data_IF_309253757033
#
_entry.id   IF_309253757033
#
_cell.length_a   1.000
_cell.length_b   1.000
_cell.length_c   1.000
_cell.angle_alpha   90.00
_cell.angle_beta   90.00
_cell.angle_gamma   90.00
#
_symmetry.space_group_name_H-M   'P 1'
#
loop_
_entity.id
_entity.type
_entity.pdbx_description
1 polymer ?
#
# COMPACT_ATOMS: atom_id res chain seq x y z
N UNK A 1 -3.64 -3.90 29.56
CA UNK A 1 -3.11 -2.75 29.81
C UNK A 1 -2.99 -1.13 29.86
N UNK A 2 -1.76 -0.71 30.14
CA UNK A 2 -1.75 0.91 29.98
C UNK A 2 -2.31 1.32 28.48
N UNK A 3 -3.26 2.79 28.79
CA UNK A 3 -3.85 3.45 27.59
C UNK A 3 -2.75 4.15 26.88
N UNK A 4 -1.71 4.49 27.15
CA UNK A 4 -0.44 4.73 26.94
C UNK A 4 0.10 4.41 25.52
N UNK A 5 -0.25 2.52 26.09
CA UNK A 5 0.47 2.04 24.70
C UNK A 5 -0.03 2.07 23.18
N UNK A 6 -1.80 2.45 23.76
CA UNK A 6 -1.98 2.27 22.52
C UNK A 6 -1.94 3.06 21.16
N UNK A 7 -1.13 4.11 21.48
CA UNK A 7 -0.74 4.89 20.12
C UNK A 7 0.79 4.35 19.72
N UNK A 8 1.59 3.71 20.67
CA UNK A 8 2.40 3.08 20.11
C UNK A 8 2.29 1.50 19.42
N UNK A 9 1.65 1.08 19.44
CA UNK A 9 0.53 -0.24 19.19
C UNK A 9 0.33 0.16 17.48
N UNK A 10 -0.35 1.34 17.58
CA UNK A 10 -1.48 1.62 16.47
C UNK A 10 -0.37 2.37 15.74
N UNK A 11 1.03 2.92 15.77
CA UNK A 11 1.99 3.20 14.64
C UNK A 11 2.85 1.93 14.04
N UNK A 12 3.00 1.14 15.16
CA UNK A 12 2.92 -0.43 14.56
C UNK A 12 2.55 -0.83 13.47
N UNK A 13 1.41 -1.34 13.63
CA UNK A 13 0.03 -1.55 13.05
C UNK A 13 0.62 -1.12 11.87
N UNK A 14 0.09 0.00 11.67
CA UNK A 14 0.36 1.34 10.58
C UNK A 14 1.58 0.83 9.51
N UNK A 15 2.22 1.13 10.18
CA UNK A 15 4.10 0.73 9.88
C UNK A 15 4.08 -0.88 9.48
N UNK A 16 3.45 -2.00 9.73
CA UNK A 16 3.63 -3.20 9.32
C UNK A 16 2.38 -2.74 7.73
N UNK A 17 1.48 -2.73 7.93
CA UNK A 17 0.49 -2.53 7.50
C UNK A 17 1.05 -1.28 5.90
N UNK A 18 1.70 -0.52 6.04
CA UNK A 18 2.34 0.45 4.76
C UNK A 18 3.69 -0.60 4.31
N UNK A 19 4.41 -1.38 4.40
CA UNK A 19 4.83 -2.01 4.48
C UNK A 19 4.58 -3.43 3.87
N UNK A 20 3.42 -3.70 3.98
CA UNK A 20 3.03 -4.86 3.65
C UNK A 20 2.57 -4.39 2.03
N UNK A 21 1.32 -3.81 2.44
CA UNK A 21 0.84 -2.90 0.86
C UNK A 21 2.29 -2.68 0.00
N UNK A 22 3.31 -2.31 0.08
CA UNK A 22 4.40 -1.64 -0.57
C UNK A 22 5.18 -3.17 -0.81
N UNK A 23 5.53 -4.10 -0.05
CA UNK A 23 6.09 -5.05 -0.50
C UNK A 23 5.07 -6.02 -1.61
N UNK A 24 4.01 -6.22 -1.10
CA UNK A 24 2.85 -7.56 -1.51
C UNK A 24 2.06 -6.79 -2.65
N UNK A 25 1.13 -6.25 -2.39
CA UNK A 25 0.04 -5.15 -2.92
C UNK A 25 0.91 -5.18 -4.21
N UNK A 26 1.73 -4.03 -4.03
CA UNK A 26 2.24 -2.56 -4.61
C UNK A 26 3.05 -3.59 -5.36
N UNK A 27 4.43 -3.88 -5.41
CA UNK A 27 5.32 -4.33 -5.83
C UNK A 27 5.43 -5.49 -6.31
N UNK A 28 5.06 -6.62 -5.46
CA UNK A 28 4.46 -8.02 -6.16
C UNK A 28 3.05 -8.04 -7.05
N UNK A 29 2.14 -7.74 -6.22
CA UNK A 29 1.26 -7.82 -7.26
C UNK A 29 0.82 -7.22 -8.64
N UNK A 30 1.00 -5.73 -8.22
CA UNK A 30 0.53 -5.09 -8.87
C UNK A 30 1.86 -4.58 -10.27
N UNK A 31 2.60 -4.66 -9.85
CA UNK A 31 3.79 -4.47 -10.52
C UNK A 31 4.82 -5.52 -11.01
N UNK A 32 4.98 -6.66 -10.34
CA UNK A 32 5.51 -8.05 -10.58
C UNK A 32 6.60 -7.70 -10.67
N UNK A 33 7.68 -6.76 -9.56
CA UNK A 33 8.63 -6.53 -9.61
C UNK A 33 8.88 -8.01 -8.44
N UNK A 34 8.46 -8.72 -8.17
CA UNK A 34 9.01 -9.82 -7.07
C UNK A 34 8.22 -11.05 -7.27
N UNK A 35 8.99 -12.28 -6.97
CA UNK A 35 8.29 -13.43 -6.72
C UNK A 35 8.56 -13.78 -5.61
N UNK A 36 7.67 -14.07 -4.50
CA UNK A 36 7.38 -14.58 -3.31
C UNK A 36 6.64 -15.93 -3.32
N UNK A 37 7.33 -16.72 -1.76
CA UNK A 37 7.16 -18.04 -1.75
C UNK A 37 5.57 -18.15 -1.20
N UNK A 38 4.86 -19.41 -1.13
CA UNK A 38 3.48 -19.30 -1.03
C UNK A 38 3.35 -18.87 0.60
N UNK A 39 4.33 -19.35 1.53
CA UNK A 39 3.95 -18.78 2.99
C UNK A 39 3.72 -17.21 2.97
N UNK A 40 4.98 -16.91 2.33
CA UNK A 40 5.48 -15.24 2.19
C UNK A 40 3.80 -14.34 2.03
N UNK A 41 3.34 -14.58 0.68
CA UNK A 41 1.94 -14.33 0.23
C UNK A 41 0.71 -14.60 1.38
N UNK A 42 0.66 -15.88 1.71
CA UNK A 42 -0.49 -15.73 2.62
C UNK A 42 -0.20 -14.80 4.13
N UNK A 43 1.42 -14.55 4.54
CA UNK A 43 1.90 -14.14 5.70
C UNK A 43 1.17 -12.51 5.44
N UNK A 44 1.37 -11.88 4.11
CA UNK A 44 0.99 -10.70 3.80
C UNK A 44 -0.19 -10.37 3.76
N UNK A 45 -1.31 -11.24 3.04
CA UNK A 45 -2.85 -11.27 2.71
C UNK A 45 -3.28 -11.56 3.92
N UNK A 46 -2.89 -12.30 5.41
CA UNK A 46 -3.55 -11.88 6.92
C UNK A 46 -3.35 -10.96 7.91
N UNK A 47 -2.12 -10.32 7.34
CA UNK A 47 -1.70 -8.86 7.99
C UNK A 47 -1.97 -8.30 7.57
N UNK A 48 -2.69 -7.82 6.17
CA UNK A 48 -3.79 -6.76 5.40
C UNK A 48 -5.12 -6.98 5.49
N UNK A 49 -5.89 -8.41 5.45
CA UNK A 49 -6.65 -8.63 5.92
C UNK A 49 -7.15 -8.35 7.57
N UNK A 50 -6.41 -8.46 8.64
CA UNK A 50 -6.96 -8.03 9.92
C UNK A 50 -6.73 -6.67 10.07
N UNK A 51 -6.08 -6.00 9.31
CA UNK A 51 -5.30 -4.48 9.91
C UNK A 51 -5.96 -3.57 9.03
N UNK A 52 -6.36 -3.94 7.77
CA UNK A 52 -6.90 -2.71 6.79
C UNK A 52 -8.00 -3.56 6.09
N UNK A 53 -8.42 -4.71 6.15
CA UNK A 53 -9.77 -5.15 5.29
C UNK A 53 -9.75 -5.05 3.64
N UNK A 54 -8.25 -4.96 3.38
CA UNK A 54 -7.73 -4.90 1.75
C UNK A 54 -7.81 -6.15 1.03
N UNK A 55 -9.16 -6.42 -0.13
CA UNK A 55 -8.77 -7.53 -0.67
C UNK A 55 -7.82 -7.09 -1.94
N UNK A 56 -6.80 -8.30 -2.27
CA UNK A 56 -5.95 -8.20 -3.04
C UNK A 56 -5.91 -7.77 -4.33
N UNK A 57 -7.34 -8.07 -4.75
CA UNK A 57 -7.64 -8.51 -6.47
C UNK A 57 -8.11 -7.00 -6.58
N UNK A 58 -8.90 -6.47 -5.49
CA UNK A 58 -9.68 -4.94 -5.26
C UNK A 58 -8.14 -4.15 -5.20
N UNK A 59 -7.19 -3.70 -4.69
CA UNK A 59 -6.14 -3.00 -4.50
C UNK A 59 -5.33 -3.01 -5.47
N UNK A 60 -5.37 -4.09 -6.19
CA UNK A 60 -4.20 -4.43 -7.47
C UNK A 60 -5.23 -3.83 -8.79
N UNK A 61 -6.57 -4.38 -8.87
CA UNK A 61 -7.09 -3.46 -9.75
C UNK A 61 -7.09 -1.83 -10.00
N UNK A 62 -7.75 -1.28 -8.85
CA UNK A 62 -7.64 -0.26 -9.06
C UNK A 62 -6.16 0.67 -9.24
N UNK A 63 -5.15 0.42 -8.64
CA UNK A 63 -3.93 0.60 -8.63
C UNK A 63 -3.16 0.63 -10.06
N UNK A 64 -3.62 -0.38 -10.62
CA UNK A 64 -3.08 -0.85 -12.15
C UNK A 64 -4.08 0.25 -12.94
N UNK A 65 -5.56 0.81 -12.30
CA UNK A 65 -6.13 1.46 -13.66
C UNK A 65 -5.72 2.91 -13.81
N UNK A 66 -5.24 3.49 -12.18
CA UNK A 66 -4.25 4.48 -12.03
C UNK A 66 -3.24 4.59 -12.94
N UNK A 67 -2.27 3.75 -12.53
CA UNK A 67 -1.43 3.70 -13.54
C UNK A 67 -1.84 3.57 -15.15
N UNK A 68 -2.40 3.14 -15.56
CA UNK A 68 -3.45 3.34 -16.74
C UNK A 68 -3.25 4.36 -17.49
N UNK A 69 -4.06 5.64 -16.54
CA UNK A 69 -5.15 6.65 -16.76
C UNK A 69 -4.32 7.84 -15.43
N UNK A 70 -3.01 7.57 -14.92
CA UNK A 70 -2.43 8.51 -14.34
C UNK A 70 -2.73 9.89 -14.80
N UNK A 71 -3.72 10.64 -14.02
CA UNK A 71 -4.24 12.45 -14.15
C UNK A 71 -4.73 12.53 -15.38
N UNK A 72 -5.50 11.50 -15.95
CA UNK A 72 -6.21 11.94 -17.26
C UNK A 72 -7.53 11.09 -16.86
N UNK A 73 -8.15 11.31 -17.80
CA UNK A 73 -9.51 10.92 -17.34
C UNK A 73 -9.99 9.83 -17.17
N UNK A 74 -10.61 8.54 -16.10
CA UNK A 74 -10.62 7.31 -16.07
C UNK A 74 -9.64 7.29 -14.45
N UNK A 75 -8.78 8.01 -14.38
CA UNK A 75 -7.98 7.74 -13.27
C UNK A 75 -9.26 7.89 -11.74
N UNK A 76 -9.03 7.03 -10.98
CA UNK A 76 -10.00 7.22 -9.96
C UNK A 76 -10.22 7.84 -9.15
N UNK A 77 -8.80 8.18 -8.80
CA UNK A 77 -8.38 9.28 -7.55
C UNK A 77 -7.42 10.50 -7.83
N UNK A 78 -7.10 10.70 -9.06
CA UNK A 78 -5.95 11.88 -9.75
C UNK A 78 -6.70 13.08 -8.71
N UNK A 79 -5.52 13.85 -7.79
CA UNK A 79 -5.74 14.80 -7.00
C UNK A 79 -5.98 16.18 -7.93
N UNK A 80 -5.31 16.02 -9.27
CA UNK A 80 -5.34 17.06 -10.41
C UNK A 80 -6.39 17.29 -11.05
N UNK A 81 -7.54 16.26 -11.07
CA UNK A 81 -8.84 16.12 -11.89
C UNK A 81 -9.94 16.37 -10.49
N UNK A 82 -9.61 15.73 -9.23
CA UNK A 82 -10.74 15.84 -8.02
C UNK A 82 -10.74 16.80 -7.07
N UNK A 83 -8.94 17.64 -7.47
CA UNK A 83 -8.84 18.48 -6.28
C UNK A 83 -8.21 17.96 -5.01
N UNK A 84 -7.22 18.45 -4.76
CA UNK A 84 -6.37 17.89 -3.37
C UNK A 84 -7.08 16.94 -2.54
N UNK A 85 -7.98 18.15 -1.38
CA UNK A 85 -8.79 17.77 -0.27
C UNK A 85 -9.42 16.92 -0.90
N UNK A 86 -10.34 16.74 -1.91
CA UNK A 86 -11.11 15.70 -2.34
C UNK A 86 -10.48 14.25 -2.35
N UNK A 87 -9.37 14.20 -2.49
CA UNK A 87 -8.65 13.24 -2.24
C UNK A 87 -8.25 12.88 -1.36
N UNK A 88 -7.17 13.26 -0.56
CA UNK A 88 -7.21 13.45 0.61
C UNK A 88 -8.35 12.88 1.59
N UNK A 89 -9.40 13.13 1.69
CA UNK A 89 -10.81 13.24 2.40
C UNK A 89 -11.04 11.87 2.29
N UNK A 90 -11.66 11.84 1.29
CA UNK A 90 -12.54 10.93 0.40
C UNK A 90 -11.71 9.87 -0.61
N UNK A 91 -10.58 9.83 -0.11
CA UNK A 91 -9.84 8.54 -1.17
C UNK A 91 -9.99 7.22 -0.95
N UNK A 92 -10.57 7.07 0.82
CA UNK A 92 -11.92 5.94 0.79
C UNK A 92 -12.82 5.45 -0.05
N UNK A 93 -13.59 6.61 -0.01
CA UNK A 93 -14.28 6.83 -1.05
C UNK A 93 -14.15 6.77 -2.78
N UNK A 94 -13.61 7.18 -2.90
CA UNK A 94 -13.11 6.85 -4.51
C UNK A 94 -12.46 5.58 -4.95
N UNK A 95 -11.63 5.38 -3.65
CA UNK A 95 -11.07 3.95 -3.77
C UNK A 95 -12.08 2.54 -3.94
N UNK A 96 -13.18 2.77 -2.80
CA UNK A 96 -14.37 1.91 -2.90
C UNK A 96 -15.18 1.78 -3.95
N UNK A 97 -15.46 3.12 -4.41
CA UNK A 97 -16.26 2.97 -5.69
C UNK A 97 -15.62 2.32 -7.33
N UNK A 98 -14.22 2.12 -7.08
CA UNK A 98 -13.80 1.48 -8.06
C UNK A 98 -13.67 0.17 -8.04
N UNK A 99 -13.17 0.14 -6.64
CA UNK A 99 -12.80 -1.43 -6.48
C UNK A 99 -14.08 -2.13 -6.22
N UNK A 100 -15.21 -1.87 -6.28
CA UNK A 100 -16.71 -2.51 -6.58
C UNK A 100 -16.96 -2.46 -8.00
N UNK A 101 -16.63 -1.85 -9.08
CA UNK A 101 -17.00 -2.17 -10.33
C UNK A 101 -16.21 -3.60 -10.96
N UNK A 102 -16.93 -4.26 -11.42
CA UNK A 102 -16.71 -5.52 -12.02
C UNK A 102 -15.97 -5.24 -13.11
N UNK A 103 -16.04 -4.40 -14.22
CA UNK A 103 -15.28 -4.25 -15.35
C UNK A 103 -13.62 -3.76 -14.65
N UNK A 104 -13.48 -2.99 -14.18
CA UNK A 104 -12.28 -2.90 -13.36
C UNK A 104 -11.69 -3.71 -12.73
N UNK A 105 -11.95 -4.95 -11.86
CA UNK A 105 -11.39 -5.82 -11.71
C UNK A 105 -11.34 -6.81 -12.69
N UNK A 106 -11.89 -7.17 -14.28
CA UNK A 106 -11.95 -7.92 -15.12
C UNK A 106 -10.70 -7.54 -15.94
N UNK A 107 -10.67 -6.22 -16.46
CA UNK A 107 -9.50 -5.24 -17.18
C UNK A 107 -8.32 -5.47 -16.17
N UNK A 108 -8.74 -4.81 -15.39
CA UNK A 108 -6.92 -4.36 -14.70
C UNK A 108 -6.12 -5.36 -13.25
N UNK A 109 -7.19 -6.33 -13.08
CA UNK A 109 -6.66 -7.86 -12.61
C UNK A 109 -7.16 -8.57 -13.03
N UNK A 110 -7.25 -9.12 -14.25
CA UNK A 110 -7.78 -10.91 -14.77
C UNK A 110 -6.97 -11.89 -14.43
N UNK A 111 -5.71 -11.51 -13.45
CA UNK A 111 -4.54 -12.56 -13.63
C UNK A 111 -5.10 -13.06 -11.75
N UNK A 112 -5.55 -12.15 -10.92
CA UNK A 112 -5.61 -12.00 -9.51
C UNK A 112 -7.44 -12.90 -9.47
N UNK A 113 -7.60 -14.31 -10.11
CA UNK A 113 -8.25 -14.93 -9.20
C UNK A 113 -8.73 -15.11 -8.18
N UNK A 114 -9.88 -15.10 -7.50
CA UNK A 114 -10.06 -15.52 -5.97
C UNK A 114 -9.59 -16.92 -5.49
N UNK A 115 -8.78 -17.35 -4.92
CA UNK A 115 -8.56 -18.47 -4.80
C UNK A 115 -9.86 -19.11 -3.62
N UNK A 116 -9.18 -20.41 -2.80
CA UNK A 116 -10.14 -20.75 -1.79
C UNK A 116 -10.35 -19.70 -0.07
N UNK A 117 -8.93 -19.20 -0.21
CA UNK A 117 -8.30 -18.62 1.01
C UNK A 117 -9.08 -17.54 0.83
N UNK A 118 -9.26 -16.51 -0.57
CA UNK A 118 -9.57 -15.68 -0.67
C UNK A 118 -11.20 -15.33 -0.36
N UNK A 119 -11.85 -16.86 -1.28
CA UNK A 119 -13.32 -16.85 -1.00
C UNK A 119 -14.22 -16.67 0.38
N UNK A 120 -13.43 -17.86 1.42
CA UNK A 120 -14.07 -18.19 3.11
C UNK A 120 -13.09 -16.87 3.55
N UNK A 121 -12.30 -16.43 3.29
CA UNK A 121 -11.66 -15.90 4.31
C UNK A 121 -11.33 -14.21 3.75
N UNK A 122 -10.39 -14.01 2.95
CA UNK A 122 -9.70 -12.73 2.67
C UNK A 122 -10.17 -11.69 2.04
N UNK A 123 -11.65 -12.32 0.98
CA UNK A 123 -12.54 -10.97 0.40
C UNK A 123 -12.97 -10.70 1.08
N UNK A 124 -13.71 -11.24 2.33
CA UNK A 124 -14.48 -10.79 3.22
C UNK A 124 -13.94 -9.60 4.31
N UNK A 125 -13.66 -8.45 3.92
CA UNK A 125 -12.89 -7.29 4.35
C UNK A 125 -13.04 -6.82 5.96
N UNK A 126 -14.27 -7.19 5.69
CA UNK A 126 -14.76 -6.41 7.14
C UNK A 126 -15.10 -7.44 8.56
N UNK A 127 -14.72 -8.84 8.01
CA UNK A 127 -14.52 -10.15 8.79
C UNK A 127 -13.04 -9.66 9.20
N UNK A 128 -12.17 -9.86 8.51
CA UNK A 128 -10.81 -9.63 9.37
C UNK A 128 -11.02 -8.16 10.09
N UNK A 129 -10.69 -7.00 9.14
CA UNK A 129 -11.16 -5.89 10.55
C UNK A 129 -11.47 -6.34 11.94
N UNK A 130 -12.82 -6.66 12.04
CA UNK A 130 -13.38 -7.08 13.37
C UNK A 130 -12.82 -8.28 13.67
N UNK A 131 -12.14 -9.47 13.31
CA UNK A 131 -11.24 -10.21 13.96
C UNK A 131 -9.90 -9.24 14.49
N UNK A 132 -9.37 -8.31 13.59
CA UNK A 132 -8.03 -7.93 14.23
C UNK A 132 -8.22 -6.64 15.46
N UNK A 133 -9.74 -6.43 15.15
CA UNK A 133 -9.93 -5.32 16.28
C UNK A 133 -10.65 -6.35 17.72
N UNK A 134 -10.66 -7.59 17.23
CA UNK A 134 -11.11 -8.24 18.87
C UNK A 134 -9.75 -9.11 19.20
N UNK A 135 -8.86 -8.74 18.13
CA UNK A 135 -7.55 -9.57 18.72
C UNK A 135 -6.92 -8.36 19.80
N UNK A 136 -6.63 -7.32 19.25
CA UNK A 136 -6.58 -6.07 19.69
C UNK A 136 -7.35 -5.67 21.19
N UNK A 137 -8.39 -5.67 21.11
CA UNK A 137 -9.17 -5.83 22.29
C UNK A 137 -9.34 -6.98 23.59
N UNK A 138 -8.72 -8.38 23.18
CA UNK A 138 -8.46 -9.27 23.74
C UNK A 138 -6.80 -8.63 24.04
N UNK A 139 -5.99 -8.69 23.62
CA UNK A 139 -4.59 -8.20 24.08
C UNK A 139 -4.41 -7.19 24.72
N UNK A 140 -4.97 -6.05 24.53
CA UNK A 140 -4.81 -4.94 25.34
C UNK A 140 -5.63 -4.60 26.55
N UNK A 141 -6.79 -5.44 26.24
CA UNK A 141 -7.79 -4.87 26.96
C UNK A 141 -9.09 -3.52 26.07
N UNK A 142 -10.18 -3.27 26.26
CA UNK A 142 -10.97 -3.36 25.35
C UNK A 142 -10.99 -1.57 25.33
N UNK A 143 -10.64 -0.85 26.43
CA UNK A 143 -10.22 0.58 25.77
C UNK A 143 -8.86 0.60 25.31
N UNK A 144 -7.85 0.45 24.91
CA UNK A 144 -6.76 0.26 24.84
C UNK A 144 -6.56 -0.32 23.38
N UNK A 145 -7.51 -1.73 22.88
CA UNK A 145 -7.68 -2.12 21.99
C UNK A 145 -8.20 -1.50 21.28
N UNK A 146 -9.45 -0.67 21.20
CA UNK A 146 -10.51 -0.04 20.71
C UNK A 146 -9.55 1.80 20.07
N UNK A 147 -8.82 2.07 21.15
CA UNK A 147 -7.59 2.97 20.85
C UNK A 147 -6.98 2.85 20.17
N UNK A 148 -6.20 1.51 19.96
CA UNK A 148 -4.99 1.64 19.25
C UNK A 148 -5.88 1.14 17.89
N UNK A 149 -6.76 0.42 17.45
CA UNK A 149 -7.33 0.43 16.37
C UNK A 149 -7.76 1.30 15.96
N UNK A 150 -8.85 2.48 16.42
CA UNK A 150 -9.19 3.69 16.01
C UNK A 150 -7.76 4.58 15.11
N UNK A 151 -6.88 4.21 16.42
CA UNK A 151 -5.40 5.25 15.69
C UNK A 151 -5.30 4.75 14.59
N UNK A 152 -5.20 3.41 14.45
CA UNK A 152 -4.17 2.84 13.46
C UNK A 152 -5.59 3.11 11.85
N UNK A 153 -6.28 2.97 11.96
CA UNK A 153 -7.83 3.28 11.00
C UNK A 153 -7.52 4.45 10.30
N UNK A 154 -7.23 5.80 11.42
CA UNK A 154 -6.99 7.28 11.07
C UNK A 154 -5.57 7.64 10.50
N UNK A 155 -4.85 6.71 11.01
CA UNK A 155 -3.34 7.13 10.45
C UNK A 155 -3.32 6.24 9.14
N UNK A 156 -3.40 5.04 8.88
CA UNK A 156 -3.39 4.33 7.64
C UNK A 156 -4.52 4.86 6.60
N UNK A 157 -5.76 4.60 6.91
CA UNK A 157 -6.92 5.08 5.87
C UNK A 157 -7.08 6.80 5.81
N UNK A 158 -7.10 7.17 6.48
CA UNK A 158 -7.19 8.92 6.93
C UNK A 158 -5.91 10.06 6.67
N UNK A 159 -4.65 9.25 6.80
CA UNK A 159 -3.18 9.59 7.07
C UNK A 159 -2.75 9.44 5.28
N UNK A 160 -2.26 8.02 5.74
CA UNK A 160 -0.68 7.67 4.66
C UNK A 160 -1.48 7.25 3.67
N UNK A 161 -2.37 6.61 3.15
CA UNK A 161 -2.80 5.74 1.86
C UNK A 161 -3.10 7.11 1.11
N UNK A 162 -4.04 8.19 1.41
CA UNK A 162 -4.80 9.14 0.83
C UNK A 162 -3.65 10.07 0.17
N UNK A 163 -2.41 10.54 1.53
CA UNK A 163 -1.55 11.44 1.60
C UNK A 163 -0.45 10.53 -0.03
N UNK A 164 -0.32 9.44 -0.42
CA UNK A 164 0.57 9.02 -1.13
C UNK A 164 0.02 10.06 -2.82
N UNK A 165 -1.71 9.38 -2.64
CA UNK A 165 -2.54 9.84 -3.68
C UNK A 165 -2.75 11.35 -4.05
N UNK A 166 -2.73 11.97 -3.00
CA UNK A 166 -2.84 13.76 -2.87
C UNK A 166 -1.19 13.92 -3.40
N UNK A 167 -0.39 14.43 -2.02
CA UNK A 167 0.60 14.66 -2.23
C UNK A 167 1.79 14.54 -3.53
N UNK A 168 1.31 12.46 -3.44
CA UNK A 168 2.47 12.28 -4.74
C UNK A 168 1.64 12.63 -6.19
N UNK A 169 0.60 13.45 -6.60
CA UNK A 169 0.72 13.85 -7.92
C UNK A 169 0.17 15.63 -7.34
N UNK A 170 0.34 16.20 -6.44
CA UNK A 170 0.04 17.67 -6.28
C UNK A 170 1.62 18.37 -7.25
N UNK A 171 2.83 18.14 -5.80
CA UNK A 171 3.60 19.24 -5.82
C UNK A 171 4.62 18.22 -5.08
N UNK A 172 6.17 18.17 -5.44
CA UNK A 172 7.14 17.60 -5.21
C UNK A 172 8.49 17.88 -5.77
N UNK A 173 9.79 16.97 -5.60
CA UNK A 173 10.18 17.05 -6.27
C UNK A 173 10.48 15.53 -7.03
N UNK A 174 10.96 15.95 -8.37
CA UNK A 174 11.35 14.90 -9.36
C UNK A 174 12.73 14.51 -9.69
N UNK A 175 12.80 13.04 -10.01
CA UNK A 175 13.96 12.84 -10.59
C UNK A 175 13.95 12.67 -12.37
N UNK A 176 12.81 12.33 -12.85
CA UNK A 176 12.27 11.87 -14.00
C UNK A 176 11.06 12.85 -14.51
N UNK A 177 10.57 13.02 -16.12
CA UNK A 177 9.58 13.60 -16.43
C UNK A 177 8.27 13.14 -15.97
N UNK A 178 7.49 12.93 -15.46
CA UNK A 178 5.78 12.50 -15.21
C UNK A 178 5.07 14.00 -14.54
N UNK A 179 3.61 13.01 -13.93
CA UNK A 179 2.63 13.99 -13.25
C UNK A 179 3.00 13.32 -11.75
N UNK A 180 3.66 12.78 -11.23
CA UNK A 180 4.52 12.42 -9.98
C UNK A 180 5.19 13.16 -9.32
N UNK A 181 5.55 12.99 -8.00
CA UNK A 181 6.49 13.39 -6.86
C UNK A 181 6.85 12.69 -5.92
N UNK A 182 8.12 13.09 -5.73
CA UNK A 182 8.92 12.22 -4.41
C UNK A 182 8.83 13.22 -3.49
N UNK A 183 8.53 12.79 -2.48
CA UNK A 183 8.99 13.51 -0.90
C UNK A 183 9.52 12.56 0.01
N UNK A 184 10.95 12.37 0.05
CA UNK A 184 11.52 12.12 1.06
C UNK A 184 11.04 11.69 2.45
N UNK A 185 10.64 13.02 3.02
CA UNK A 185 10.18 13.09 4.41
C UNK A 185 9.32 11.81 4.54
N UNK A 186 8.46 11.87 3.69
CA UNK A 186 7.19 10.48 3.74
C UNK A 186 7.35 9.10 3.51
N UNK A 187 8.58 8.96 2.62
CA UNK A 187 9.06 7.81 2.47
C UNK A 187 9.74 7.22 3.74
N UNK A 188 9.93 7.60 4.68
CA UNK A 188 10.19 6.99 6.17
C UNK A 188 8.71 6.17 6.72
N UNK A 189 7.64 6.98 6.40
CA UNK A 189 6.41 6.64 7.15
C UNK A 189 5.52 5.63 5.95
N UNK A 190 5.74 5.72 4.95
CA UNK A 190 4.86 4.92 3.97
C UNK A 190 5.71 4.02 3.54
N UNK A 191 7.20 3.49 3.76
CA UNK A 191 7.55 2.25 3.43
C UNK A 191 8.14 2.25 1.85
N UNK A 192 8.45 4.06 1.53
CA UNK A 192 8.96 4.03 0.38
C UNK A 192 8.61 4.45 -0.96
N UNK A 193 6.89 4.73 -0.69
CA UNK A 193 5.47 4.37 -1.35
C UNK A 193 5.44 6.12 -1.97
N UNK A 194 6.05 6.76 -1.06
CA UNK A 194 5.77 8.39 -1.48
C UNK A 194 7.59 8.84 -2.40
N UNK A 195 8.34 7.89 -2.77
CA UNK A 195 9.14 8.15 -4.04
C UNK A 195 8.27 7.83 -5.02
N UNK A 196 7.65 8.41 -5.27
CA UNK A 196 6.23 8.22 -6.70
C UNK A 196 6.95 9.05 -7.36
N UNK A 197 7.40 9.88 -8.40
CA UNK A 197 7.83 10.36 -9.39
C UNK A 197 8.74 9.08 -10.11
N UNK A 198 9.52 8.85 -8.87
CA UNK A 198 10.44 7.24 -9.23
C UNK A 198 9.55 5.89 -9.46
N UNK A 199 8.80 5.95 -8.81
CA UNK A 199 7.94 5.04 -8.98
C UNK A 199 7.18 4.78 -10.45
N UNK A 200 6.59 5.85 -10.72
CA UNK A 200 5.85 6.39 -11.80
C UNK A 200 6.66 5.91 -13.05
N UNK A 201 7.63 6.51 -13.16
CA UNK A 201 8.76 6.37 -13.98
C UNK A 201 9.11 4.62 -14.64
N UNK A 202 9.24 4.19 -13.32
CA UNK A 202 9.84 2.64 -12.86
C UNK A 202 9.39 1.55 -12.35
N UNK A 203 7.62 1.72 -12.53
CA UNK A 203 6.64 0.77 -11.80
C UNK A 203 7.39 -0.67 -11.51
N UNK A 204 8.21 -1.36 -12.28
CA UNK A 204 8.37 -2.55 -12.50
C UNK A 204 9.87 -2.67 -11.36
N UNK A 205 10.68 -1.45 -11.07
CA UNK A 205 11.57 -1.96 -10.20
C UNK A 205 11.14 -2.24 -8.75
N UNK A 206 11.97 -3.42 -8.06
CA UNK A 206 11.37 -3.67 -6.54
C UNK A 206 12.52 -2.21 -5.59
N UNK A 207 12.83 -1.43 -6.00
CA UNK A 207 13.60 -0.42 -4.72
C UNK A 207 13.25 1.00 -5.82
N UNK A 208 12.16 1.97 -4.87
CA UNK A 208 11.52 2.68 -5.45
C UNK A 208 12.76 3.99 -5.10
N UNK A 209 13.71 4.17 -4.16
CA UNK A 209 15.06 4.79 -3.98
C UNK A 209 16.05 4.68 -5.12
N UNK A 210 16.54 6.12 -5.52
CA UNK A 210 16.76 6.47 -7.05
C UNK A 210 18.00 6.75 -6.39
N UNK A 211 18.40 7.83 -5.68
CA UNK A 211 19.23 8.80 -5.57
C UNK A 211 20.12 8.06 -4.08
N UNK A 212 21.04 8.55 -3.25
CA UNK A 212 21.63 8.15 -2.00
C UNK A 212 21.15 8.43 -1.09
N UNK A 213 20.51 10.06 -1.38
CA UNK A 213 20.13 10.36 0.20
C UNK A 213 17.89 10.43 0.23
N UNK A 214 17.57 9.40 -0.51
CA UNK A 214 16.32 8.82 -0.88
C UNK A 214 16.42 7.59 -0.14
N UNK A 215 15.41 7.08 1.06
CA UNK A 215 15.24 5.92 1.67
C UNK A 215 14.05 5.37 1.80
N UNK A 216 14.05 4.11 1.48
CA UNK A 216 13.06 2.92 1.04
C UNK A 216 13.08 1.83 1.85
N UNK A 217 12.27 2.32 2.76
CA UNK A 217 11.98 1.42 3.66
C UNK A 217 11.71 -0.33 3.84
N UNK A 218 10.98 -0.29 2.74
CA UNK A 218 10.12 -1.66 1.78
C UNK A 218 11.49 -2.26 1.26
N UNK A 219 12.17 -1.35 0.49
CA UNK A 219 13.49 -2.06 -0.10
C UNK A 219 14.43 -3.18 0.88
N UNK A 220 14.59 -2.77 2.10
CA UNK A 220 15.50 -3.10 3.22
C UNK A 220 15.06 -4.26 3.63
N UNK A 221 13.36 -4.70 3.64
CA UNK A 221 12.20 -5.95 4.28
C UNK A 221 12.77 -6.88 2.76
N UNK A 222 12.76 -6.27 1.34
CA UNK A 222 12.50 -6.82 0.75
C UNK A 222 13.74 -7.79 0.38
N UNK A 223 15.57 -6.90 0.66
CA UNK A 223 16.26 -7.41 0.75
C UNK A 223 16.55 -9.12 1.99
N UNK A 224 15.83 -8.62 2.45
CA UNK A 224 15.90 -9.69 4.21
C UNK A 224 15.34 -10.85 3.57
N UNK A 225 13.82 -10.62 2.88
CA UNK A 225 13.21 -11.90 2.29
C UNK A 225 14.02 -12.69 1.50
N UNK A 226 14.71 -11.38 0.30
CA UNK A 226 15.79 -12.32 -0.19
C UNK A 226 16.68 -13.19 -0.40
N UNK A 227 17.46 -12.64 1.02
CA UNK A 227 18.29 -13.30 1.51
C UNK A 227 17.73 -14.30 2.52
N UNK A 228 16.86 -14.58 2.45
CA UNK A 228 16.19 -15.75 3.40
C UNK A 228 15.50 -16.72 2.61
N UNK A 229 15.84 -16.28 1.19
CA UNK A 229 15.14 -17.00 0.13
C UNK A 229 13.90 -17.15 -0.25
N UNK A 230 12.87 -16.23 0.53
CA UNK A 230 11.80 -16.11 1.07
C UNK A 230 10.56 -15.25 -0.51
N UNK A 231 12.23 -14.80 -1.10
CA UNK A 231 11.55 -14.25 -2.09
C UNK A 231 12.37 -13.65 -3.40
N UNK A 232 11.94 -13.61 -4.65
CA UNK A 232 13.23 -13.60 -5.75
C UNK A 232 12.91 -11.67 -6.61
N UNK A 233 13.62 -11.26 -6.83
CA UNK A 233 13.49 -10.18 -7.67
C UNK A 233 13.56 -10.97 -8.98
N UNK A 234 12.36 -10.07 -9.74
CA UNK A 234 12.17 -10.34 -11.10
C UNK A 234 12.88 -9.38 -11.64
N UNK A 235 13.65 -8.16 -11.79
CA UNK A 235 14.26 -7.42 -12.21
C UNK A 235 15.09 -6.53 -11.52
N UNK A 236 16.18 -6.31 -12.20
CA UNK A 236 17.50 -5.48 -10.81
C UNK A 236 16.40 -3.75 -10.40
N UNK A 237 17.23 -3.72 -9.27
CA UNK A 237 16.41 -2.29 -9.07
C UNK A 237 17.32 -1.32 -10.21
N UNK A 238 16.28 -0.38 -10.61
CA UNK A 238 17.19 0.49 -11.89
C UNK A 238 17.79 1.60 -10.64
N UNK A 239 18.75 1.92 -11.13
CA UNK A 239 19.54 3.60 -10.61
C UNK A 239 19.63 4.41 -12.15
N UNK A 240 20.14 5.43 -11.32
CA UNK A 240 20.36 6.31 -11.81
C UNK A 240 21.85 6.79 -12.92
N UNK A 241 22.45 7.07 -13.66
CA UNK A 241 23.54 7.22 -14.15
C UNK A 241 24.12 8.00 -13.37
N UNK A 242 25.33 7.27 -13.09
CA UNK A 242 26.67 8.14 -12.08
C UNK A 242 25.96 9.39 -13.11
N UNK A 243 26.31 10.59 -12.47
CA UNK A 243 26.57 11.89 -12.81
C UNK A 243 28.01 12.58 -12.27
#
# INVERSE_FOLDING_TARGET
MPLWTAPLVAIALTQIAALATSVYLHRTLAHRALAIRPVVDAVFRAVLWLTTGQDRRQWVAVHRKHHAFTDCAGDPHSPRLLGLWRVQLLNVYYYMREARNPETLKTFAPDLKPDLLDRVFFSRGMLGLALGLVALCFVLGPAAGLLAGGLHALLYVGVLAPLINGLGHWRGSQNFENTAYNSRLMAWVTGGESLHNNHHAHARSPKFSMRRWEFDPAWQLIRVLVAARLAALLRPPVRLPAR
#
